data_IF_267453570460
#
_entry.id   IF_267453570460
#
_cell.length_a   1.000
_cell.length_b   1.000
_cell.length_c   1.000
_cell.angle_alpha   90.00
_cell.angle_beta   90.00
_cell.angle_gamma   90.00
#
_symmetry.space_group_name_H-M   'P 1'
#
loop_
_entity.id
_entity.type
_entity.pdbx_description
1 polymer ?
#
# COMPACT_ATOMS: atom_id res chain seq x y z
N UNK A 1 -18.80 -7.94 17.60
CA UNK A 1 -18.81 -7.30 16.95
C UNK A 1 -17.70 -7.23 15.73
N UNK A 2 -18.07 -7.49 14.76
CA UNK A 2 -17.04 -7.67 13.30
C UNK A 2 -16.15 -5.51 13.39
N UNK A 3 -16.90 -4.47 13.59
CA UNK A 3 -16.46 -2.55 13.51
C UNK A 3 -15.47 -3.02 14.97
N UNK A 4 -15.86 -3.74 16.26
CA UNK A 4 -14.73 -3.53 17.34
C UNK A 4 -13.30 -4.12 16.98
N UNK A 5 -13.67 -5.26 15.74
CA UNK A 5 -12.15 -6.13 15.98
C UNK A 5 -11.48 -5.48 14.60
N UNK A 6 -12.29 -4.85 13.85
CA UNK A 6 -11.48 -3.41 12.88
C UNK A 6 -10.96 -2.59 13.52
N UNK A 7 -11.60 -2.41 14.02
CA UNK A 7 -11.21 -0.84 15.17
C UNK A 7 -9.96 -1.14 15.87
N UNK A 8 -10.21 -2.43 16.38
CA UNK A 8 -9.06 -2.54 17.43
C UNK A 8 -7.83 -2.91 16.70
N UNK A 9 -8.13 -3.73 15.54
CA UNK A 9 -6.52 -3.84 15.04
C UNK A 9 -5.82 -2.73 14.32
N UNK A 10 -6.46 -1.58 13.61
CA UNK A 10 -6.22 -0.57 13.35
C UNK A 10 -5.63 0.28 14.69
N UNK A 11 -6.18 0.08 15.65
CA UNK A 11 -5.55 1.21 17.12
C UNK A 11 -4.37 0.41 17.41
N UNK A 12 -4.16 -0.93 17.08
CA UNK A 12 -3.42 -1.37 17.77
C UNK A 12 -1.56 -1.14 16.65
N UNK A 13 -2.31 -1.13 15.35
CA UNK A 13 -1.04 -0.98 14.24
C UNK A 13 -1.17 0.57 14.37
N UNK A 14 -1.89 1.37 14.78
CA UNK A 14 -1.30 2.44 14.84
C UNK A 14 -0.35 2.83 15.54
N UNK A 15 -0.42 2.17 16.95
CA UNK A 15 0.08 2.38 18.21
C UNK A 15 1.49 1.81 17.85
N UNK A 16 1.47 0.75 17.45
CA UNK A 16 2.92 0.00 16.41
C UNK A 16 3.57 1.04 15.38
N UNK A 17 2.73 1.79 14.47
CA UNK A 17 3.55 2.31 13.77
C UNK A 17 3.87 3.99 15.14
N UNK A 18 3.45 4.44 15.23
CA UNK A 18 3.78 5.71 16.19
C UNK A 18 5.14 5.63 16.96
N UNK A 19 4.66 3.91 17.79
CA UNK A 19 6.15 3.51 18.24
C UNK A 19 7.76 3.49 17.71
N UNK A 20 7.74 2.78 16.48
CA UNK A 20 8.55 2.92 15.05
C UNK A 20 8.75 4.32 14.84
N UNK A 21 7.74 5.40 14.33
CA UNK A 21 8.16 6.50 13.98
C UNK A 21 8.90 7.58 15.27
N UNK A 22 8.45 6.99 16.70
CA UNK A 22 8.98 8.12 17.35
C UNK A 22 10.37 7.44 17.83
N UNK A 23 10.75 5.98 17.48
CA UNK A 23 11.96 5.07 17.54
C UNK A 23 12.92 5.70 17.00
N UNK A 24 14.30 6.08 17.64
CA UNK A 24 15.62 5.95 17.15
C UNK A 24 16.83 4.94 16.80
N UNK A 25 16.88 4.49 16.16
CA UNK A 25 17.55 2.90 15.80
C UNK A 25 18.80 3.45 15.51
N UNK A 26 20.00 3.03 15.78
CA UNK A 26 21.32 3.25 15.76
C UNK A 26 21.69 2.51 14.78
N UNK A 27 22.10 2.59 13.48
CA UNK A 27 22.86 1.44 12.84
C UNK A 27 24.22 1.90 12.75
N UNK A 28 24.85 0.55 12.82
CA UNK A 28 26.92 0.62 12.88
C UNK A 28 26.99 -0.33 11.24
N UNK A 29 27.48 0.86 10.40
CA UNK A 29 27.85 -0.08 8.98
C UNK A 29 29.70 0.05 9.17
N UNK A 30 30.28 -0.90 9.26
CA UNK A 30 31.77 -0.38 9.25
C UNK A 30 32.48 0.07 10.76
N UNK A 31 32.69 1.27 10.35
CA UNK A 31 32.83 2.21 11.46
C UNK A 31 32.11 3.32 11.59
N UNK A 32 31.30 3.49 10.92
CA UNK A 32 30.09 4.77 11.01
C UNK A 32 28.92 4.46 11.35
N UNK A 33 28.51 4.73 12.56
CA UNK A 33 27.34 4.48 13.42
C UNK A 33 26.70 6.16 12.80
N UNK A 34 24.87 6.02 12.60
CA UNK A 34 23.77 6.33 12.33
C UNK A 34 22.87 5.98 13.27
N UNK A 35 21.93 7.13 13.35
CA UNK A 35 20.81 7.45 14.23
C UNK A 35 19.78 7.17 12.96
N UNK A 36 18.87 6.41 13.12
CA UNK A 36 17.85 6.93 11.90
C UNK A 36 16.44 6.70 12.54
N UNK A 37 15.48 7.40 11.74
CA UNK A 37 14.22 6.69 12.22
C UNK A 37 13.94 6.50 10.83
N UNK A 38 12.84 5.74 11.02
CA UNK A 38 11.54 4.68 9.81
C UNK A 38 10.40 5.22 10.17
N UNK A 39 9.68 5.05 9.39
CA UNK A 39 8.56 5.10 8.99
C UNK A 39 7.48 4.22 8.53
N UNK A 40 6.35 3.86 8.38
CA UNK A 40 6.01 2.30 8.16
C UNK A 40 4.70 2.90 7.36
N UNK A 41 3.78 2.23 6.50
CA UNK A 41 2.68 2.18 6.14
C UNK A 41 1.83 0.67 6.19
N UNK A 42 0.56 0.88 6.46
CA UNK A 42 0.21 -0.18 6.32
C UNK A 42 -1.42 -0.57 6.02
N UNK A 43 -1.50 -1.34 5.40
CA UNK A 43 -3.18 -1.58 5.40
C UNK A 43 -3.88 -3.09 6.20
N UNK A 44 -4.90 -2.71 6.48
CA UNK A 44 -5.34 -4.04 7.71
C UNK A 44 -6.80 -4.21 6.77
N UNK A 45 -6.98 -5.27 7.10
CA UNK A 45 -8.34 -5.97 6.62
C UNK A 45 -8.52 -7.20 7.82
N UNK A 46 -9.91 -7.25 8.55
CA UNK A 46 -10.58 -7.68 9.44
C UNK A 46 -11.45 -8.94 9.62
N UNK A 47 -11.39 -10.50 9.52
CA UNK A 47 -12.25 -10.75 9.16
C UNK A 47 -13.59 -11.11 10.70
N UNK A 48 -14.65 -11.10 10.30
CA UNK A 48 -15.13 -11.45 9.45
C UNK A 48 -15.74 -10.38 8.59
N UNK A 49 -15.58 -8.97 9.14
CA UNK A 49 -16.32 -7.83 8.96
C UNK A 49 -15.58 -7.01 7.32
N UNK A 50 -14.46 -7.89 6.43
CA UNK A 50 -14.08 -6.92 5.53
C UNK A 50 -14.26 -7.87 4.04
N UNK A 51 -14.07 -9.44 4.47
CA UNK A 51 -14.36 -10.72 3.82
C UNK A 51 -14.42 -11.96 4.85
N UNK A 52 -14.69 -12.93 4.10
CA UNK A 52 -14.83 -14.47 5.07
C UNK A 52 -14.16 -15.00 4.03
N UNK A 53 -13.39 -14.53 2.78
CA UNK A 53 -12.82 -15.35 1.94
C UNK A 53 -11.38 -14.76 2.42
N UNK A 54 -10.27 -16.15 2.25
CA UNK A 54 -8.98 -15.23 2.77
C UNK A 54 -7.84 -14.40 1.68
N UNK A 55 -8.43 -14.93 0.25
CA UNK A 55 -7.70 -14.46 -0.95
C UNK A 55 -8.06 -13.24 -0.38
N UNK A 56 -9.57 -12.98 -0.75
CA UNK A 56 -10.12 -11.40 -0.70
C UNK A 56 -9.22 -10.68 0.72
N UNK A 57 -9.68 -10.94 1.76
CA UNK A 57 -8.97 -10.03 2.99
C UNK A 57 -7.04 -9.90 2.69
N UNK A 58 -6.40 -10.50 2.21
CA UNK A 58 -5.35 -10.29 1.59
C UNK A 58 -4.96 -8.83 0.64
N UNK A 59 -6.16 -9.54 -0.59
CA UNK A 59 -6.61 -8.17 -1.58
C UNK A 59 -6.69 -6.97 -0.53
N UNK A 60 -7.65 -7.03 0.08
CA UNK A 60 -7.74 -5.94 0.68
C UNK A 60 -7.38 -5.02 1.48
N UNK A 61 -6.58 -5.84 2.53
CA UNK A 61 -5.53 -5.46 2.82
C UNK A 61 -4.43 -4.58 2.36
N UNK A 62 -4.01 -5.28 1.06
CA UNK A 62 -3.30 -4.77 0.25
C UNK A 62 -3.55 -3.20 -0.62
N UNK A 63 -5.06 -3.66 -1.01
CA UNK A 63 -5.69 -1.94 -1.27
C UNK A 63 -5.26 -0.88 -0.57
N UNK A 64 -5.89 -1.27 1.08
CA UNK A 64 -5.38 -0.43 1.79
C UNK A 64 -4.14 0.70 1.73
N UNK A 65 -3.16 -0.74 2.17
CA UNK A 65 -1.65 -0.54 1.86
C UNK A 65 -1.46 0.52 0.93
N UNK A 66 -1.78 0.03 -0.32
CA UNK A 66 -1.62 0.87 -1.59
C UNK A 66 -1.99 2.55 -1.37
N UNK A 67 -3.48 1.99 -0.64
CA UNK A 67 -4.14 3.85 -0.19
C UNK A 67 -3.15 4.18 0.72
N UNK A 68 -2.87 4.13 1.65
CA UNK A 68 -1.76 4.60 2.42
C UNK A 68 -0.79 4.78 2.08
N UNK A 69 -0.43 4.78 1.38
CA UNK A 69 1.09 5.13 0.73
C UNK A 69 0.60 6.03 -0.76
N UNK A 70 -0.26 6.24 -1.20
CA UNK A 70 -1.04 7.04 -2.14
C UNK A 70 -1.40 7.84 -1.65
N UNK A 71 -1.40 8.51 0.25
CA UNK A 71 -2.33 9.68 0.76
C UNK A 71 -1.37 9.99 1.64
N UNK A 72 -0.25 9.57 1.64
CA UNK A 72 0.85 10.36 2.65
C UNK A 72 2.23 9.68 3.15
N UNK A 73 2.02 7.98 3.06
CA UNK A 73 2.34 7.46 3.79
C UNK A 73 2.50 7.17 5.58
N UNK A 74 3.37 6.79 5.82
CA UNK A 74 3.55 7.21 7.66
C UNK A 74 2.14 6.95 8.04
N UNK A 75 1.09 5.37 7.79
CA UNK A 75 -0.07 5.83 7.92
C UNK A 75 -0.55 4.44 8.10
N UNK A 76 -1.80 3.80 8.55
CA UNK A 76 -1.97 2.97 8.46
C UNK A 76 -3.59 2.99 7.89
N UNK A 77 -4.24 1.94 7.22
CA UNK A 77 -5.70 2.33 6.86
C UNK A 77 -6.48 0.91 6.51
N UNK A 78 -7.57 1.18 6.74
CA UNK A 78 -8.25 0.27 6.69
C UNK A 78 -8.86 0.38 5.24
N UNK A 79 -9.85 -0.81 4.89
CA UNK A 79 -10.21 -0.95 3.40
C UNK A 79 -11.35 -0.16 3.25
N UNK A 80 -11.23 0.53 1.77
CA UNK A 80 -12.90 1.31 1.42
C UNK A 80 -13.50 0.29 1.28
N UNK A 81 -14.38 1.73 1.47
CA UNK A 81 -16.02 1.37 1.54
C UNK A 81 -16.27 0.74 -0.26
N UNK A 82 -15.38 1.75 -1.40
CA UNK A 82 -15.54 1.22 -2.34
C UNK A 82 -15.32 -0.31 -2.76
N UNK A 83 -15.69 -0.59 -3.81
CA UNK A 83 -16.12 -1.44 -4.70
C UNK A 83 -14.89 -1.82 -5.49
N UNK A 84 -14.50 -3.23 -5.56
CA UNK A 84 -13.26 -3.67 -6.29
C UNK A 84 -14.03 -4.29 -7.34
N UNK A 85 -13.07 -3.87 -8.78
CA UNK A 85 -13.86 -4.66 -9.63
C UNK A 85 -12.97 -5.44 -10.44
N UNK A 86 -12.98 -6.17 -11.14
CA UNK A 86 -11.92 -6.76 -11.78
C UNK A 86 -12.03 -6.33 -13.52
N UNK A 87 -10.67 -6.30 -14.18
CA UNK A 87 -10.23 -6.14 -15.30
C UNK A 87 -9.37 -6.97 -16.16
N UNK A 88 -9.63 -7.18 -17.37
CA UNK A 88 -8.52 -8.26 -18.00
C UNK A 88 -8.42 -7.03 -19.07
N UNK A 89 -6.74 -7.93 -19.17
CA UNK A 89 -5.92 -6.80 -20.58
C UNK A 89 -5.03 -7.51 -20.82
N UNK A 90 -4.64 -7.40 -22.21
CA UNK A 90 -3.69 -8.70 -22.79
C UNK A 90 -2.15 -7.79 -22.59
N UNK A 91 -1.60 -8.04 -22.51
CA UNK A 91 0.36 -7.74 -22.47
C UNK A 91 1.23 -8.72 -22.84
N UNK A 92 2.11 -7.31 -23.85
CA UNK A 92 3.36 -8.56 -24.45
C UNK A 92 3.81 -9.17 -23.35
N UNK A 93 4.93 -10.30 -23.80
CA UNK A 93 5.58 -10.87 -22.43
C UNK A 93 6.52 -10.36 -22.17
N UNK A 94 7.18 -9.43 -23.21
CA UNK A 94 8.28 -8.82 -22.62
C UNK A 94 7.86 -7.64 -21.10
N UNK A 95 6.67 -7.11 -21.49
CA UNK A 95 6.10 -6.08 -20.58
C UNK A 95 5.74 -7.04 -18.91
N UNK A 96 5.15 -8.21 -19.54
CA UNK A 96 5.25 -8.89 -18.31
C UNK A 96 6.19 -9.07 -17.69
N UNK A 97 7.60 -9.71 -18.37
CA UNK A 97 8.68 -9.88 -17.31
C UNK A 97 9.59 -8.71 -17.13
N UNK A 98 9.62 -7.73 -17.61
CA UNK A 98 9.58 -6.19 -17.06
C UNK A 98 9.08 -5.91 -15.98
N UNK A 99 7.41 -5.99 -15.79
CA UNK A 99 6.97 -6.02 -14.68
C UNK A 99 7.05 -6.91 -13.83
N UNK A 100 7.32 -8.27 -13.36
CA UNK A 100 7.80 -9.10 -12.96
C UNK A 100 9.43 -8.52 -11.48
N UNK A 101 9.91 -8.59 -13.09
CA UNK A 101 11.73 -7.88 -12.22
C UNK A 101 11.27 -6.86 -11.72
N UNK A 102 10.71 -5.62 -12.01
CA UNK A 102 10.19 -4.46 -11.52
C UNK A 102 9.88 -4.66 -10.02
N UNK A 103 8.54 -5.18 -9.75
CA UNK A 103 7.71 -5.74 -8.38
C UNK A 103 9.13 -6.30 -7.67
N UNK A 104 10.00 -7.24 -8.00
CA UNK A 104 10.96 -7.52 -7.16
C UNK A 104 12.10 -6.46 -6.95
N UNK A 105 12.03 -5.97 -8.10
CA UNK A 105 13.68 -5.01 -7.48
C UNK A 105 13.18 -3.99 -6.39
N UNK A 106 11.67 -3.81 -6.57
CA UNK A 106 10.82 -2.76 -5.46
C UNK A 106 10.31 -3.42 -4.37
N UNK A 107 10.41 -4.68 -4.01
CA UNK A 107 9.47 -4.96 -3.50
C UNK A 107 8.33 -4.71 -3.14
N UNK A 108 7.44 -5.04 -4.48
CA UNK A 108 6.22 -4.59 -4.29
C UNK A 108 5.26 -6.13 -5.13
N UNK A 109 4.49 -5.57 -4.73
CA UNK A 109 2.97 -6.67 -5.62
C UNK A 109 3.11 -6.25 -7.64
N UNK A 110 2.64 -7.17 -8.73
CA UNK A 110 2.50 -6.78 -10.01
C UNK A 110 1.20 -5.79 -9.78
N UNK A 111 0.38 -6.34 -8.82
CA UNK A 111 -1.42 -5.75 -8.81
C UNK A 111 -1.02 -4.19 -8.28
N UNK A 112 -0.08 -3.79 -7.07
CA UNK A 112 0.50 -2.47 -6.62
C UNK A 112 0.81 -1.50 -7.90
N UNK A 113 1.81 -2.18 -8.78
CA UNK A 113 2.57 -1.72 -9.84
C UNK A 113 1.24 -1.30 -10.90
N UNK A 114 0.63 -2.38 -10.91
CA UNK A 114 -0.61 -1.89 -12.24
C UNK A 114 -1.63 -0.82 -11.72
N UNK A 115 -1.79 -0.91 -10.43
CA UNK A 115 -2.86 -0.17 -9.77
C UNK A 115 -1.74 1.49 -10.25
N UNK A 116 -0.81 1.49 -9.81
CA UNK A 116 0.30 3.03 -9.77
C UNK A 116 0.11 3.53 -10.60
N UNK A 117 0.54 2.24 -11.93
CA UNK A 117 0.51 2.61 -13.44
C UNK A 117 -0.79 3.39 -13.24
N UNK A 118 -1.66 2.98 -13.59
CA UNK A 118 -3.25 3.12 -13.92
C UNK A 118 -3.80 4.61 -12.96
N UNK A 119 -3.13 4.83 -11.86
CA UNK A 119 -3.38 5.81 -11.35
C UNK A 119 -2.40 7.37 -11.95
N UNK A 120 -1.14 6.87 -12.05
CA UNK A 120 -0.52 8.20 -12.95
C UNK A 120 -1.07 8.47 -14.25
N UNK A 121 -1.46 7.23 -15.11
CA UNK A 121 -2.43 6.97 -16.58
C UNK A 121 -3.14 8.53 -16.58
N UNK A 122 -4.08 8.26 -15.38
CA UNK A 122 -5.53 8.55 -15.46
C UNK A 122 -5.02 10.18 -14.72
N UNK A 123 -3.79 10.57 -13.81
CA UNK A 123 -3.88 11.59 -13.87
C UNK A 123 -3.01 12.68 -14.42
N UNK A 124 -2.38 11.89 -15.37
CA UNK A 124 -1.74 12.30 -17.02
C UNK A 124 -2.87 13.00 -17.95
N UNK A 125 -3.69 12.35 -17.93
CA UNK A 125 -4.75 12.77 -19.34
C UNK A 125 -6.27 12.93 -18.78
N UNK A 126 -6.25 13.52 -17.29
CA UNK A 126 -7.41 13.56 -16.45
C UNK A 126 -7.81 14.50 -16.15
N UNK A 127 -6.65 15.16 -14.74
CA UNK A 127 -6.01 16.04 -14.49
C UNK A 127 -5.83 17.48 -15.45
N UNK A 128 -5.41 17.25 -16.66
CA UNK A 128 -5.17 18.11 -17.54
C UNK A 128 -6.47 18.22 -18.31
N UNK A 129 -6.93 19.61 -19.27
CA UNK A 129 -5.69 20.35 -19.19
C UNK A 129 -5.94 21.30 -18.03
N UNK A 130 -4.36 21.81 -18.52
CA UNK A 130 -4.49 23.07 -17.04
C UNK A 130 -4.95 24.33 -18.53
N UNK A 131 -5.74 25.28 -17.38
CA UNK A 131 -6.38 25.77 -18.68
C UNK A 131 -5.21 26.71 -19.19
N UNK A 132 -4.76 26.78 -19.09
CA UNK A 132 -2.99 27.30 -19.53
C UNK A 132 -2.17 26.48 -20.52
N UNK A 133 -2.61 25.47 -20.19
CA UNK A 133 -1.82 24.29 -21.04
C UNK A 133 -1.82 24.24 -22.35
#
# INVERSE_FOLDING_TARGET
MPGKRADSAFILSEEVRKVIEDSEITLSIGETTRRVHFKISGGVASYPADSSEPAELVRKADEALYRAKQTGRNRICLPASGQMVTKTSHYTQTQLERLSAAARRLDRSEAFLLREALDDLLRKYTEEPRPNA
#
